data_IF_714417152540
#
_entry.id   IF_714417152540
#
_cell.length_a   1.000
_cell.length_b   1.000
_cell.length_c   1.000
_cell.angle_alpha   90.00
_cell.angle_beta   90.00
_cell.angle_gamma   90.00
#
_symmetry.space_group_name_H-M   'P 1'
#
loop_
_entity.id
_entity.type
_entity.pdbx_description
1 polymer ?
#
# COMPACT_ATOMS: atom_id res chain seq x y z
N UNK A 1 -4.33 -69.14 8.31
CA UNK A 1 -4.06 -67.95 9.11
C UNK A 1 -2.59 -67.33 8.91
N UNK A 2 -2.08 -67.40 8.23
CA UNK A 2 -0.78 -66.80 7.88
C UNK A 2 -0.60 -65.63 6.71
N UNK A 3 -2.20 -65.47 5.91
CA UNK A 3 -1.89 -64.83 4.61
C UNK A 3 -2.27 -63.46 5.03
N UNK A 4 -3.51 -63.09 5.87
CA UNK A 4 -4.41 -62.37 6.48
C UNK A 4 -3.34 -61.36 7.08
N UNK A 5 -2.28 -61.92 7.94
CA UNK A 5 -1.25 -60.98 8.84
C UNK A 5 -0.04 -60.81 7.68
N UNK A 6 -0.02 -60.96 7.15
CA UNK A 6 0.79 -60.77 5.28
C UNK A 6 -0.14 -59.60 4.89
N UNK A 7 -1.26 -59.40 4.75
CA UNK A 7 -2.07 -58.51 4.05
C UNK A 7 -1.68 -57.39 5.20
N UNK A 8 -2.41 -57.39 6.05
CA UNK A 8 -2.62 -56.16 6.83
C UNK A 8 -1.25 -55.26 7.44
N UNK A 9 0.10 -56.35 7.26
CA UNK A 9 1.63 -55.41 7.60
C UNK A 9 1.58 -54.77 6.51
N UNK A 10 1.09 -55.46 4.61
CA UNK A 10 1.67 -54.29 3.90
C UNK A 10 1.19 -53.01 3.68
N UNK A 11 -0.56 -53.36 4.75
CA UNK A 11 -1.55 -51.77 3.95
C UNK A 11 -1.22 -50.80 5.11
N UNK A 12 -0.29 -51.35 6.11
CA UNK A 12 0.31 -50.42 7.30
C UNK A 12 1.68 -49.53 6.91
N UNK A 13 2.27 -50.22 6.15
CA UNK A 13 3.77 -49.77 5.69
C UNK A 13 3.33 -48.91 4.30
N UNK A 14 2.29 -48.66 3.68
CA UNK A 14 1.75 -47.90 2.36
C UNK A 14 1.22 -46.82 3.03
N UNK A 15 0.24 -46.51 4.05
CA UNK A 15 -0.42 -45.83 4.80
C UNK A 15 0.70 -44.81 5.46
N UNK A 16 1.46 -45.48 5.87
CA UNK A 16 2.57 -44.81 6.45
C UNK A 16 3.86 -43.71 5.54
N UNK A 17 3.91 -44.23 4.58
CA UNK A 17 4.47 -43.64 3.36
C UNK A 17 3.70 -42.62 2.93
N UNK A 18 2.48 -42.98 2.81
CA UNK A 18 1.27 -41.51 2.09
C UNK A 18 1.60 -40.74 3.45
N UNK A 19 1.49 -41.02 4.76
CA UNK A 19 1.61 -39.79 5.64
C UNK A 19 3.06 -39.05 5.89
N UNK A 20 4.13 -39.74 5.62
CA UNK A 20 5.15 -39.12 5.47
C UNK A 20 5.55 -38.31 4.28
N UNK A 21 5.02 -38.94 3.09
CA UNK A 21 4.86 -37.58 1.85
C UNK A 21 4.08 -37.06 2.04
N UNK A 22 2.84 -37.05 2.34
CA UNK A 22 1.83 -35.57 2.84
C UNK A 22 2.26 -34.77 3.68
N UNK A 23 3.01 -35.11 5.08
CA UNK A 23 3.39 -34.20 5.66
C UNK A 23 4.94 -33.27 5.59
N UNK A 24 5.56 -33.99 4.68
CA UNK A 24 6.92 -33.67 3.84
C UNK A 24 6.43 -32.33 2.84
N UNK A 25 5.36 -32.53 1.92
CA UNK A 25 4.96 -31.81 1.17
C UNK A 25 4.42 -30.42 1.94
N UNK A 26 3.51 -30.60 2.87
CA UNK A 26 3.06 -29.90 3.87
C UNK A 26 3.94 -28.74 4.61
N UNK A 27 5.41 -29.48 5.12
CA UNK A 27 6.18 -28.51 5.81
C UNK A 27 6.99 -28.10 4.65
N UNK A 28 7.37 -28.38 3.12
CA UNK A 28 7.50 -27.88 2.07
C UNK A 28 7.01 -26.82 1.61
N UNK A 29 5.16 -26.77 1.62
CA UNK A 29 4.61 -25.90 1.29
C UNK A 29 4.72 -24.27 2.53
N UNK A 30 4.38 -24.97 3.44
CA UNK A 30 4.89 -23.70 4.70
C UNK A 30 6.14 -23.00 4.73
N UNK A 31 7.23 -23.87 4.43
CA UNK A 31 8.36 -23.11 4.51
C UNK A 31 8.39 -22.10 2.75
N UNK A 32 8.02 -22.70 1.79
CA UNK A 32 8.17 -21.83 0.55
C UNK A 32 7.55 -20.88 1.04
N UNK A 33 6.06 -20.61 1.01
CA UNK A 33 4.93 -19.33 1.74
C UNK A 33 5.60 -18.70 2.59
N UNK A 34 5.90 -18.74 3.55
CA UNK A 34 6.45 -18.33 5.05
C UNK A 34 8.11 -17.30 4.34
N UNK A 35 9.04 -17.97 3.33
CA UNK A 35 9.76 -17.15 2.38
C UNK A 35 9.25 -16.27 1.51
N UNK A 36 8.20 -16.67 0.64
CA UNK A 36 7.68 -15.61 -0.18
C UNK A 36 7.13 -14.11 0.58
N UNK A 37 6.12 -14.37 1.57
CA UNK A 37 5.98 -12.98 2.51
C UNK A 37 6.67 -12.50 2.55
N UNK A 38 8.41 -13.11 3.26
CA UNK A 38 9.15 -12.29 3.81
C UNK A 38 9.61 -11.77 2.93
N UNK A 39 9.69 -11.92 1.73
CA UNK A 39 10.30 -11.04 0.18
C UNK A 39 9.58 -9.92 -0.07
N UNK A 40 8.37 -10.11 -0.03
CA UNK A 40 7.52 -9.33 -0.48
C UNK A 40 7.38 -8.00 0.14
N UNK A 41 7.39 -8.39 1.39
CA UNK A 41 7.47 -7.27 2.80
C UNK A 41 8.48 -6.29 2.27
N UNK A 42 9.96 -7.57 2.27
CA UNK A 42 10.97 -6.57 1.89
C UNK A 42 11.04 -5.04 1.03
N UNK A 43 10.47 -5.94 -0.38
CA UNK A 43 10.58 -5.67 -1.11
C UNK A 43 9.97 -4.62 -1.04
N UNK A 44 8.56 -3.91 -0.47
CA UNK A 44 7.84 -3.07 -0.09
C UNK A 44 8.19 -1.94 0.53
N UNK A 45 9.07 -2.84 1.60
CA UNK A 45 10.02 -1.32 2.54
C UNK A 45 11.32 -0.80 1.86
N UNK A 46 11.54 -1.26 0.76
CA UNK A 46 12.85 -0.68 0.03
C UNK A 46 12.43 0.46 -0.91
N UNK A 47 10.98 -0.15 -1.53
CA UNK A 47 10.42 0.69 -2.72
C UNK A 47 9.59 1.89 -1.85
N UNK A 48 9.37 1.40 -0.59
CA UNK A 48 8.52 3.09 0.08
C UNK A 48 9.76 4.09 0.58
N UNK A 49 10.88 3.20 0.80
CA UNK A 49 12.45 4.11 1.25
C UNK A 49 12.80 4.79 -0.31
N UNK A 50 12.95 4.25 -1.33
CA UNK A 50 13.34 4.78 -2.50
C UNK A 50 12.92 6.07 -3.01
N UNK A 51 11.11 5.66 -2.77
CA UNK A 51 10.36 7.13 -3.36
C UNK A 51 10.76 8.33 -2.42
N UNK A 52 11.06 8.04 -1.32
CA UNK A 52 10.93 8.91 -0.25
C UNK A 52 12.39 9.77 -0.09
N UNK A 53 13.49 8.62 -0.42
CA UNK A 53 14.76 9.60 -0.93
C UNK A 53 14.67 10.17 -2.26
N UNK A 54 13.93 9.60 -3.58
CA UNK A 54 14.07 10.17 -4.36
C UNK A 54 13.16 11.49 -4.56
N UNK A 55 12.00 11.70 -3.87
CA UNK A 55 11.10 12.53 -3.26
C UNK A 55 12.05 13.79 -2.57
N UNK A 56 12.46 13.56 -2.28
CA UNK A 56 13.75 14.21 -0.90
C UNK A 56 14.68 15.13 -2.26
N UNK A 57 14.96 14.51 -2.89
CA UNK A 57 16.24 14.29 -3.95
C UNK A 57 16.09 15.30 -5.09
N UNK A 58 14.85 15.04 -5.68
CA UNK A 58 13.67 15.91 -6.53
C UNK A 58 13.51 17.35 -5.76
N UNK A 59 13.21 17.57 -4.38
CA UNK A 59 12.98 18.33 -3.63
C UNK A 59 11.25 18.85 -3.85
N UNK A 60 10.45 17.55 -3.82
CA UNK A 60 9.34 17.46 -4.04
C UNK A 60 8.24 17.46 -2.32
N UNK A 61 9.21 16.63 -1.30
CA UNK A 61 8.76 17.28 0.04
C UNK A 61 9.90 17.26 1.14
N UNK A 62 9.78 17.80 2.22
CA UNK A 62 10.21 18.07 2.85
C UNK A 62 10.39 16.62 4.48
N UNK A 63 11.57 16.38 4.92
CA UNK A 63 12.17 15.44 6.18
C UNK A 63 11.60 15.45 7.42
N UNK A 64 10.54 16.40 7.66
CA UNK A 64 9.76 16.49 9.15
C UNK A 64 9.12 15.67 8.85
N UNK A 65 8.46 14.37 9.38
CA UNK A 65 7.15 13.62 9.86
C UNK A 65 5.97 14.97 10.28
N UNK A 66 4.93 15.16 10.56
CA UNK A 66 4.51 14.37 8.90
C UNK A 66 5.10 14.78 7.67
N UNK A 67 4.90 14.36 6.63
CA UNK A 67 5.86 14.78 5.25
C UNK A 67 4.78 15.85 5.24
N UNK A 68 5.45 16.70 4.47
CA UNK A 68 4.93 18.23 3.57
C UNK A 68 5.20 18.48 2.60
N UNK A 69 4.52 19.04 1.52
CA UNK A 69 5.08 18.94 -0.07
C UNK A 69 5.69 20.87 0.17
N UNK A 70 6.85 20.86 -0.57
CA UNK A 70 7.74 21.76 -1.00
C UNK A 70 6.70 23.21 -2.01
N UNK A 71 7.57 23.74 -2.11
CA UNK A 71 7.01 24.77 -3.18
C UNK A 71 6.91 23.83 -4.36
N UNK A 72 7.83 23.19 -4.84
CA UNK A 72 8.37 22.43 -6.11
C UNK A 72 6.78 21.20 -5.76
N UNK A 73 6.54 20.60 -4.60
CA UNK A 73 5.96 19.81 -4.77
C UNK A 73 4.28 19.97 -5.08
N UNK A 74 4.20 21.28 -4.52
CA UNK A 74 2.82 21.94 -4.55
C UNK A 74 2.54 21.85 -5.88
N UNK A 75 3.77 22.81 -7.25
CA UNK A 75 3.95 23.10 -8.50
C UNK A 75 3.61 21.85 -9.25
N UNK A 76 3.81 20.56 -8.83
CA UNK A 76 4.32 19.37 -9.33
C UNK A 76 2.84 18.75 -8.85
N UNK A 77 1.95 18.88 -8.14
CA UNK A 77 0.88 18.59 -7.39
C UNK A 77 -0.26 18.95 -8.38
N UNK A 78 -0.16 20.59 -8.82
CA UNK A 78 -0.92 21.70 -9.58
C UNK A 78 -0.80 21.01 -11.09
N UNK A 79 0.48 20.99 -11.53
CA UNK A 79 1.12 20.60 -13.09
C UNK A 79 0.30 19.26 -13.16
N UNK A 80 0.37 18.07 -12.33
CA UNK A 80 0.14 16.80 -12.51
C UNK A 80 -1.38 16.71 -12.52
N UNK A 81 -2.35 17.74 -12.76
CA UNK A 81 -3.77 17.71 -12.39
C UNK A 81 -4.21 16.69 -11.16
N UNK A 82 -3.25 16.20 -10.35
CA UNK A 82 -3.60 15.48 -9.17
C UNK A 82 -4.57 16.31 -8.34
N UNK A 83 -4.31 17.21 -8.19
CA UNK A 83 -5.32 18.77 -7.33
C UNK A 83 -6.28 18.59 -7.08
N UNK A 84 -6.71 18.53 -8.65
CA UNK A 84 -8.33 18.45 -9.31
C UNK A 84 -8.76 17.16 -8.87
N UNK A 85 -8.26 16.12 -9.69
CA UNK A 85 -8.40 14.95 -8.78
C UNK A 85 -8.49 14.32 -7.72
N UNK A 86 -7.76 14.65 -6.77
CA UNK A 86 -8.05 15.05 -5.25
C UNK A 86 -9.44 15.23 -4.58
N UNK A 87 -9.33 17.02 -4.83
CA UNK A 87 -10.35 17.98 -4.59
C UNK A 87 -11.84 17.59 -5.42
N UNK A 88 -12.05 17.25 -6.61
CA UNK A 88 -13.38 16.97 -6.99
C UNK A 88 -13.82 15.34 -6.46
N UNK A 89 -12.76 14.57 -6.89
CA UNK A 89 -13.35 13.22 -5.80
C UNK A 89 -12.95 12.79 -4.41
N UNK A 90 -12.88 14.18 -3.90
CA UNK A 90 -12.60 13.43 -2.44
C UNK A 90 -13.68 12.77 -1.46
N UNK A 91 -14.71 13.00 -2.08
CA UNK A 91 -15.88 11.99 -0.76
C UNK A 91 -15.66 10.85 -1.37
N UNK A 92 -15.54 10.17 -2.44
CA UNK A 92 -15.53 9.20 -3.36
C UNK A 92 -14.01 8.70 -2.50
N UNK A 93 -12.78 9.47 -2.81
CA UNK A 93 -11.74 8.92 -1.97
C UNK A 93 -11.43 8.84 -0.64
N UNK A 94 -12.23 9.22 0.10
CA UNK A 94 -12.95 9.68 1.53
C UNK A 94 -13.66 7.73 1.61
N UNK A 95 -14.74 7.56 1.40
CA UNK A 95 -15.15 6.51 1.30
C UNK A 95 -14.69 4.95 0.72
N UNK A 96 -13.23 4.93 -0.21
CA UNK A 96 -12.70 4.16 -0.65
C UNK A 96 -11.72 4.05 0.45
N UNK A 97 -10.88 4.71 1.29
CA UNK A 97 -10.33 4.72 2.13
C UNK A 97 -10.74 4.39 3.77
N UNK A 98 -12.31 3.82 3.38
CA UNK A 98 -12.87 3.26 4.67
C UNK A 98 -12.44 4.83 6.34
N UNK A 99 -12.70 6.00 5.40
CA UNK A 99 -12.06 6.90 6.41
C UNK A 99 -13.43 6.94 7.94
N UNK A 100 -14.57 7.07 7.38
CA UNK A 100 -15.66 6.76 7.78
C UNK A 100 -16.02 5.61 9.31
N UNK A 101 -15.15 4.60 8.71
CA UNK A 101 -15.30 3.63 9.55
C UNK A 101 -13.99 3.12 10.57
N UNK A 102 -12.59 3.64 9.80
CA UNK A 102 -11.41 3.21 10.67
C UNK A 102 -10.85 4.91 10.55
N UNK A 103 -11.58 5.74 11.70
CA UNK A 103 -11.11 6.94 11.73
C UNK A 103 -10.25 7.18 12.16
N UNK A 104 -9.42 7.74 11.90
CA UNK A 104 -7.67 7.66 11.93
C UNK A 104 -7.74 8.65 13.24
N UNK A 105 -7.11 8.43 14.99
CA UNK A 105 -6.44 8.76 15.29
C UNK A 105 -5.74 10.08 15.49
N UNK A 106 -4.35 9.61 15.08
CA UNK A 106 -3.51 10.32 14.56
C UNK A 106 -3.13 11.06 13.67
N UNK A 107 -2.36 12.14 13.21
CA UNK A 107 -1.27 12.56 12.21
C UNK A 107 -0.77 11.62 11.28
N UNK A 108 -0.28 10.44 12.01
CA UNK A 108 0.54 9.01 11.41
C UNK A 108 -0.20 8.19 10.53
N UNK A 109 -1.31 7.56 11.48
CA UNK A 109 -2.39 7.18 11.12
C UNK A 109 -2.72 7.52 10.02
N UNK A 110 -3.44 9.26 9.80
CA UNK A 110 -4.02 9.57 8.43
C UNK A 110 -3.02 9.76 7.51
N UNK A 111 -1.60 9.67 7.64
CA UNK A 111 -0.92 9.72 6.61
C UNK A 111 -0.75 8.60 6.26
N UNK A 112 -0.65 7.39 6.92
CA UNK A 112 -0.42 5.98 6.21
C UNK A 112 -1.69 5.66 5.45
N UNK A 113 -3.22 6.02 6.11
CA UNK A 113 -3.86 5.82 5.62
C UNK A 113 -3.94 6.13 3.55
N UNK A 114 -4.14 7.56 3.92
CA UNK A 114 -3.81 8.43 2.13
C UNK A 114 -2.78 8.02 1.61
N UNK A 115 -0.87 7.23 2.45
CA UNK A 115 -0.51 6.34 1.37
C UNK A 115 -0.89 5.73 0.79
N UNK A 116 -1.73 4.67 1.47
CA UNK A 116 -1.67 3.38 1.05
C UNK A 116 -3.24 3.33 -0.06
N UNK A 117 -3.92 4.20 0.42
CA UNK A 117 -4.96 4.57 -0.94
C UNK A 117 -4.19 4.61 -1.88
N UNK A 118 -3.23 5.65 -2.25
CA UNK A 118 -2.53 6.46 -3.29
C UNK A 118 -1.51 4.85 -3.95
N UNK A 119 -0.97 4.44 -3.09
CA UNK A 119 -0.44 3.16 -3.14
C UNK A 119 -0.77 2.32 -4.18
N UNK A 120 -2.44 1.89 -3.89
CA UNK A 120 -3.37 1.23 -4.18
C UNK A 120 -4.03 1.04 -4.98
N UNK A 121 -4.49 2.71 -5.63
CA UNK A 121 -5.63 3.64 -6.13
C UNK A 121 -5.29 3.21 -7.76
N UNK A 122 -6.40 2.30 -8.56
CA UNK A 122 -5.77 2.33 -9.98
C UNK A 122 -6.71 3.42 -10.48
N UNK A 123 -5.72 4.42 -11.70
CA UNK A 123 -6.26 5.42 -12.22
C UNK A 123 -7.31 5.12 -13.23
N UNK A 124 -7.62 5.66 -13.84
CA UNK A 124 -8.34 5.81 -15.50
C UNK A 124 -7.33 5.86 -16.15
N UNK A 125 -7.25 4.80 -17.50
CA UNK A 125 -6.15 4.33 -18.14
C UNK A 125 -5.95 6.03 -18.74
N UNK A 126 -6.73 6.98 -18.91
CA UNK A 126 -6.29 8.26 -19.98
C UNK A 126 -5.63 9.27 -18.86
N UNK A 127 -5.84 9.16 -17.33
CA UNK A 127 -5.10 9.64 -16.54
C UNK A 127 -4.15 9.22 -16.30
N UNK A 128 -3.90 7.87 -16.28
CA UNK A 128 -2.70 7.11 -15.41
C UNK A 128 -1.56 7.49 -16.60
N UNK A 129 -1.95 7.44 -18.06
CA UNK A 129 -0.97 8.01 -18.95
C UNK A 129 -0.49 9.82 -18.91
N UNK A 130 -1.40 9.96 -19.15
CA UNK A 130 -1.13 11.78 -18.27
C UNK A 130 -0.06 11.61 -17.50
N UNK A 131 -0.38 11.26 -15.92
CA UNK A 131 0.33 11.15 -15.10
C UNK A 131 2.22 10.84 -15.09
N UNK A 132 2.18 9.58 -15.75
CA UNK A 132 3.32 8.94 -16.24
C UNK A 132 4.02 9.41 -17.43
N UNK A 133 3.45 10.67 -18.59
CA UNK A 133 3.91 11.15 -19.27
C UNK A 133 4.84 12.30 -18.27
N UNK A 134 4.04 13.57 -17.67
CA UNK A 134 4.25 14.47 -16.91
C UNK A 134 5.48 13.59 -15.63
N UNK A 135 5.44 12.42 -15.24
CA UNK A 135 6.54 12.08 -14.02
C UNK A 135 7.61 12.07 -14.95
N UNK A 136 7.76 11.37 -15.76
CA UNK A 136 8.79 11.34 -17.07
C UNK A 136 9.56 13.04 -17.65
N UNK A 137 8.70 13.78 -18.23
CA UNK A 137 8.98 15.19 -18.71
C UNK A 137 9.68 15.53 -16.74
N UNK A 138 9.04 16.13 -15.80
CA UNK A 138 9.60 16.23 -14.66
C UNK A 138 10.86 15.36 -13.71
N UNK A 139 11.05 14.25 -14.71
CA UNK A 139 12.23 13.17 -14.06
C UNK A 139 12.12 12.53 -12.70
N UNK A 140 10.62 12.52 -12.55
CA UNK A 140 10.11 11.70 -11.64
C UNK A 140 9.67 10.63 -11.95
N UNK A 141 9.51 9.88 -10.62
CA UNK A 141 8.63 8.45 -10.71
C UNK A 141 7.05 8.63 -10.35
N UNK A 142 6.54 7.51 -11.08
CA UNK A 142 4.84 7.90 -10.66
C UNK A 142 4.85 7.12 -9.21
N UNK A 143 5.77 6.46 -8.59
CA UNK A 143 5.58 6.69 -7.05
C UNK A 143 5.97 8.24 -6.35
N UNK A 144 6.56 8.63 -6.67
CA UNK A 144 6.77 10.26 -6.14
C UNK A 144 5.30 11.20 -6.53
N UNK A 145 5.02 10.97 -7.55
CA UNK A 145 3.37 11.06 -7.89
C UNK A 145 2.49 11.49 -6.81
N UNK A 146 2.14 9.79 -6.73
CA UNK A 146 1.37 9.12 -6.21
C UNK A 146 1.74 9.64 -4.20
N UNK A 147 2.77 9.76 -3.66
CA UNK A 147 3.12 10.26 -2.55
C UNK A 147 2.63 11.31 -2.21
N UNK A 148 2.99 12.56 -3.41
CA UNK A 148 2.40 14.49 -3.46
C UNK A 148 0.87 14.05 -3.53
N UNK A 149 -0.03 13.17 -3.96
CA UNK A 149 -1.37 13.15 -4.11
C UNK A 149 -1.66 12.44 -2.44
N UNK A 150 -0.88 11.53 -2.03
CA UNK A 150 -1.27 11.20 -0.82
C UNK A 150 -0.99 12.16 0.36
N UNK A 151 0.40 12.86 0.65
CA UNK A 151 0.39 14.07 1.05
C UNK A 151 -0.42 14.91 1.26
N UNK A 152 -1.01 15.57 0.08
CA UNK A 152 -1.75 16.25 -0.06
C UNK A 152 -3.21 15.81 0.41
N UNK A 153 -4.22 14.93 -0.03
CA UNK A 153 -5.12 14.12 0.79
C UNK A 153 -5.29 13.99 2.02
N UNK A 154 -4.04 13.69 2.85
CA UNK A 154 -4.21 13.85 4.35
C UNK A 154 -4.40 15.33 4.53
N UNK A 155 -3.90 15.90 3.89
CA UNK A 155 -3.97 17.73 4.42
C UNK A 155 -5.20 17.77 3.99
N UNK A 156 -5.90 17.42 3.51
CA UNK A 156 -7.36 17.74 3.12
C UNK A 156 -8.44 16.83 4.32
N UNK A 157 -8.05 15.35 4.37
CA UNK A 157 -8.53 14.56 5.62
C UNK A 157 -8.04 15.62 6.70
N UNK A 158 -7.43 16.08 7.15
CA UNK A 158 -7.01 16.87 8.61
C UNK A 158 -7.71 18.33 8.98
N UNK A 159 -7.59 18.92 7.65
CA UNK A 159 -8.96 20.34 7.41
C UNK A 159 -10.26 19.91 7.50
N UNK A 160 -11.23 18.95 6.88
CA UNK A 160 -11.94 18.27 7.76
C UNK A 160 -12.53 18.02 8.73
N UNK A 161 -11.49 16.96 9.17
CA UNK A 161 -11.90 16.96 10.66
C UNK A 161 -11.59 17.83 12.26
N UNK A 162 -10.80 19.10 11.60
CA UNK A 162 -10.75 20.01 11.92
C UNK A 162 -11.91 20.91 12.07
N UNK A 163 -12.83 20.72 10.60
CA UNK A 163 -13.74 21.80 10.96
C UNK A 163 -15.09 20.77 11.30
N UNK A 164 -15.41 19.66 11.54
CA UNK A 164 -16.58 18.87 12.02
C UNK A 164 -16.25 19.03 13.39
N UNK A 165 -15.37 19.27 14.27
CA UNK A 165 -15.12 19.59 15.71
C UNK A 165 -15.52 20.70 16.14
N UNK A 166 -15.43 22.05 15.07
CA UNK A 166 -15.71 23.37 15.40
C UNK A 166 -17.07 23.49 15.31
N UNK A 167 -18.11 22.54 15.06
CA UNK A 167 -19.57 22.56 15.10
C UNK A 167 -20.26 21.88 16.30
N UNK A 168 -19.48 21.52 17.37
CA UNK A 168 -20.09 20.55 18.08
C UNK A 168 -19.39 21.74 19.83
N UNK A 169 -19.23 22.60 19.32
CA UNK A 169 -18.71 23.50 20.31
C UNK A 169 -19.76 25.13 20.45
N UNK A 170 -20.51 24.81 19.79
CA UNK A 170 -21.64 25.75 20.48
C UNK A 170 -22.77 25.54 21.23
#
# INVERSE_FOLDING_TARGET
>A
MSTDIQVTIGILELLAIIVSLGGTLITLAWFSSARLTRVETLLEGVDRRLTTLEGKSSGAFMELSPLSLTRKGRELLEGSGLRAFVDEGCDELMRVADYETEAPETDYDLQELAFELFESLSFDPEFERSLKQYAFEQGISMQVLRRIAGIYFRDVLRDKKGSTHAGDRE
#
